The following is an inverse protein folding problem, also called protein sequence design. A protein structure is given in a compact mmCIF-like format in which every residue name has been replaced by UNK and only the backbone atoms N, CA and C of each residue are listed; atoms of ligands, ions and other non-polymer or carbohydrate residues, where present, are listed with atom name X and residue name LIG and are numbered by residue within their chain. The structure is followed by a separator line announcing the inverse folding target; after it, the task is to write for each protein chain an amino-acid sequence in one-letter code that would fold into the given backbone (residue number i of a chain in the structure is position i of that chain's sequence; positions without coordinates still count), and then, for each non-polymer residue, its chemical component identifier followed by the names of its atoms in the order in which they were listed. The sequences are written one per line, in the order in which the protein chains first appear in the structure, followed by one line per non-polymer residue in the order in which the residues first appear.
data_IF_886175237120
#
_entry.id   IF_886175237120
#
_cell.length_a   1.000
_cell.length_b   1.000
_cell.length_c   1.000
_cell.angle_alpha   90.00
_cell.angle_beta   90.00
_cell.angle_gamma   90.00
#
_symmetry.space_group_name_H-M   'P 1'
#
loop_
_entity.id
_entity.type
_entity.pdbx_description
1 polymer ?
#
# COMPACT_ATOMS: atom_id res chain seq x y z
N UNK A 1 -12.87 20.83 1.43
CA UNK A 1 -12.56 22.04 1.84
C UNK A 1 -11.79 22.85 0.66
N UNK A 2 -12.35 24.14 0.74
CA UNK A 2 -12.03 25.32 -0.44
C UNK A 2 -11.39 24.86 -0.71
N UNK A 3 -10.01 25.33 -0.01
CA UNK A 3 -8.42 25.39 -0.98
C UNK A 3 -7.99 23.74 -1.52
N UNK A 4 -8.63 22.75 -1.06
CA UNK A 4 -8.14 21.70 -2.06
C UNK A 4 -9.41 21.37 -3.28
N UNK A 5 -10.20 22.24 -3.03
CA UNK A 5 -10.67 22.49 -4.77
C UNK A 5 -9.95 23.31 -5.46
N UNK A 6 -9.86 24.72 -4.82
CA UNK A 6 -9.04 25.50 -5.69
C UNK A 6 -7.43 24.99 -6.12
N UNK A 7 -6.88 24.22 -5.49
CA UNK A 7 -5.62 23.42 -5.69
C UNK A 7 -6.09 22.45 -7.26
N UNK A 8 -7.11 21.41 -7.20
CA UNK A 8 -7.53 20.97 -8.39
C UNK A 8 -7.82 21.99 -9.60
N UNK A 9 -8.45 23.17 -8.79
CA UNK A 9 -8.26 23.94 -10.26
C UNK A 9 -7.45 24.68 -10.92
N UNK A 10 -6.23 24.58 -10.21
CA UNK A 10 -5.11 25.11 -10.57
C UNK A 10 -4.11 24.12 -11.42
N UNK A 11 -3.55 24.92 -12.59
CA UNK A 11 -2.89 24.01 -13.79
C UNK A 11 -1.58 23.44 -12.76
N UNK A 12 -0.73 22.26 -13.51
CA UNK A 12 -0.74 21.35 -12.57
C UNK A 12 1.19 22.10 -11.99
N UNK A 13 1.09 23.04 -13.76
CA UNK A 13 2.89 23.34 -13.98
C UNK A 13 2.94 24.78 -12.32
N UNK A 14 1.94 25.31 -12.58
CA UNK A 14 1.40 26.58 -11.06
C UNK A 14 1.95 25.54 -9.78
N UNK A 15 0.93 24.79 -9.35
CA UNK A 15 1.22 23.83 -8.36
C UNK A 15 2.67 23.21 -7.83
N UNK A 16 3.36 22.93 -9.31
CA UNK A 16 4.60 22.15 -8.94
C UNK A 16 5.55 23.40 -8.85
N UNK A 17 5.28 24.27 -9.27
CA UNK A 17 6.16 25.84 -9.03
C UNK A 17 5.98 25.88 -7.45
N UNK A 18 4.70 26.28 -7.35
CA UNK A 18 4.85 26.79 -5.96
C UNK A 18 5.22 25.69 -4.71
N UNK A 19 4.78 24.95 -4.92
CA UNK A 19 5.05 23.43 -4.13
C UNK A 19 6.64 23.39 -4.26
N UNK A 20 7.52 23.19 -4.94
CA UNK A 20 9.15 23.59 -5.08
C UNK A 20 9.80 24.66 -4.20
N UNK A 21 8.78 25.59 -3.83
CA UNK A 21 9.28 27.10 -3.25
C UNK A 21 8.38 26.80 -1.77
N UNK A 22 8.22 25.79 -1.33
CA UNK A 22 7.11 25.35 -0.08
C UNK A 22 8.60 24.38 0.49
N UNK A 23 9.26 25.22 1.23
CA UNK A 23 10.70 24.68 2.58
C UNK A 23 9.64 23.26 2.69
N UNK A 24 10.27 22.05 3.12
CA UNK A 24 9.60 20.30 3.22
C UNK A 24 8.99 20.65 4.77
N UNK A 25 10.15 21.17 5.42
CA UNK A 25 8.84 21.76 6.72
C UNK A 25 7.43 21.90 6.94
N UNK A 26 7.42 22.55 6.17
CA UNK A 26 6.31 23.74 5.85
C UNK A 26 4.92 22.51 5.22
N UNK A 27 5.74 22.13 4.06
CA UNK A 27 5.04 20.96 3.63
C UNK A 27 4.53 20.14 4.41
N UNK A 28 5.56 19.23 5.63
CA UNK A 28 5.26 18.11 6.41
C UNK A 28 4.84 18.74 7.64
N UNK A 29 4.25 20.43 8.03
CA UNK A 29 3.44 20.88 8.75
C UNK A 29 1.78 21.37 8.63
N UNK A 30 1.90 21.04 7.30
CA UNK A 30 0.15 21.47 6.56
C UNK A 30 -0.21 20.14 6.11
N UNK A 31 0.44 18.78 5.74
CA UNK A 31 -0.02 17.42 5.87
C UNK A 31 -1.09 17.24 6.83
N UNK A 32 -1.01 17.05 8.20
CA UNK A 32 -1.78 16.83 9.38
C UNK A 32 -3.06 17.81 9.47
N UNK A 33 -2.72 19.16 8.74
CA UNK A 33 -4.00 20.30 8.68
C UNK A 33 -4.86 19.77 8.08
N UNK A 34 -4.34 19.48 6.60
CA UNK A 34 -5.03 18.95 5.32
C UNK A 34 -6.23 17.47 6.12
N UNK A 35 -5.33 16.53 5.99
CA UNK A 35 -6.11 15.01 6.66
C UNK A 35 -7.10 14.99 7.82
N UNK A 36 -6.72 16.00 9.22
CA UNK A 36 -7.54 16.46 10.00
C UNK A 36 -8.87 16.84 9.78
N UNK A 37 -8.91 17.94 8.32
CA UNK A 37 -10.07 18.37 8.12
C UNK A 37 -11.52 17.33 6.91
N UNK A 38 -10.78 16.24 6.65
CA UNK A 38 -11.73 15.21 5.31
C UNK A 38 -12.32 14.39 6.47
N UNK A 39 -12.27 14.19 7.37
CA UNK A 39 -12.98 12.75 8.10
C UNK A 39 -13.83 13.63 9.46
N UNK A 40 -15.24 13.15 9.69
CA UNK A 40 -15.49 13.51 10.73
C UNK A 40 -15.60 12.54 11.60
N UNK A 41 -14.50 12.45 12.31
CA UNK A 41 -13.68 11.41 13.27
C UNK A 41 -14.85 10.52 14.34
N UNK A 42 -15.48 11.28 14.79
CA UNK A 42 -17.03 10.67 15.55
C UNK A 42 -17.56 9.74 14.92
N UNK A 43 -17.66 10.18 14.00
CA UNK A 43 -18.40 8.75 13.06
C UNK A 43 -18.20 8.45 11.94
N UNK A 44 -16.78 8.13 11.59
CA UNK A 44 -15.57 7.40 10.99
C UNK A 44 -15.45 6.53 11.27
N UNK A 45 -16.04 5.33 11.26
CA UNK A 45 -15.72 3.51 11.42
C UNK A 45 -14.54 3.33 11.19
N UNK A 46 -14.02 3.87 9.93
CA UNK A 46 -12.40 3.34 9.53
C UNK A 46 -12.15 4.39 8.61
N UNK A 47 -10.63 3.97 8.21
CA UNK A 47 -10.03 5.39 7.26
C UNK A 47 -9.00 4.46 6.90
N UNK A 48 -8.24 5.11 5.42
CA UNK A 48 -6.94 4.86 4.49
C UNK A 48 -5.87 5.23 5.24
N UNK A 49 -5.44 4.20 5.62
CA UNK A 49 -3.76 5.05 5.52
C UNK A 49 -2.92 5.08 4.51
N UNK A 50 -2.47 6.68 4.37
CA UNK A 50 -1.74 7.06 2.80
C UNK A 50 -0.54 6.68 2.71
N UNK A 51 -0.46 5.10 2.15
CA UNK A 51 0.84 4.04 2.15
C UNK A 51 0.84 3.98 0.87
N UNK A 52 1.71 3.13 0.44
CA UNK A 52 2.45 2.84 -1.02
C UNK A 52 1.57 1.93 -2.05
N UNK A 53 1.79 0.60 -1.74
CA UNK A 53 1.11 -0.45 -3.44
C UNK A 53 -0.04 -0.52 -2.87
N UNK A 54 -0.28 -1.24 -1.98
CA UNK A 54 -1.74 -1.79 -1.29
C UNK A 54 -2.63 -0.51 -0.77
N UNK A 55 -3.85 -1.29 -0.34
CA UNK A 55 -4.63 -0.39 0.60
C UNK A 55 -4.64 -0.75 1.45
N UNK A 56 -4.54 0.09 2.69
CA UNK A 56 -4.32 0.02 4.00
C UNK A 56 -5.78 0.38 4.67
N UNK A 57 -6.25 -0.37 5.40
CA UNK A 57 -7.38 0.34 6.03
C UNK A 57 -7.73 0.14 7.37
N UNK A 58 -7.78 1.44 8.27
CA UNK A 58 -7.67 1.01 10.06
C UNK A 58 -8.89 1.63 10.39
N UNK A 59 -9.65 0.42 11.35
CA UNK A 59 -10.59 1.26 12.24
C UNK A 59 -10.25 2.41 13.23
N UNK A 60 -11.36 2.88 13.41
CA UNK A 60 -11.60 4.31 14.14
C UNK A 60 -11.90 3.59 15.60
N UNK A 61 -11.19 2.61 16.47
CA UNK A 61 -10.88 1.92 17.66
C UNK A 61 -11.31 2.88 18.28
N UNK A 62 -12.72 2.27 19.51
CA UNK A 62 -12.45 3.17 20.92
C UNK A 62 -11.13 2.47 21.54
N UNK A 63 -10.67 3.15 22.73
CA UNK A 63 -9.64 3.09 22.80
C UNK A 63 -7.97 3.39 22.49
N UNK A 64 -8.09 2.81 21.11
CA UNK A 64 -7.05 3.20 20.44
C UNK A 64 -6.87 4.29 19.73
N UNK A 65 -8.12 4.97 19.28
CA UNK A 65 -7.74 6.29 18.14
C UNK A 65 -8.50 7.18 19.15
N UNK A 66 -7.79 8.61 19.05
CA UNK A 66 -8.31 9.36 19.82
C UNK A 66 -9.55 9.95 20.10
N UNK A 67 -10.75 9.72 18.86
CA UNK A 67 -12.05 9.96 18.49
C UNK A 67 -12.85 8.46 18.31
N UNK A 68 -11.81 7.52 18.69
CA UNK A 68 -12.57 6.23 18.13
C UNK A 68 -13.94 5.79 18.36
N UNK A 69 -14.84 5.39 17.50
CA UNK A 69 -16.55 5.20 17.80
C UNK A 69 -16.67 3.93 17.22
N UNK A 70 -15.89 2.77 17.21
CA UNK A 70 -15.67 1.43 16.84
C UNK A 70 -15.60 0.83 18.15
N UNK A 71 -16.66 0.14 18.66
CA UNK A 71 -16.14 -0.51 20.12
C UNK A 71 -15.53 -2.20 19.02
N UNK A 72 -14.24 -2.43 19.92
CA UNK A 72 -13.37 -3.44 20.20
C UNK A 72 -14.17 -4.62 19.64
N UNK A 73 -15.12 -4.88 20.29
CA UNK A 73 -16.08 -6.36 19.76
C UNK A 73 -16.95 -6.30 18.57
N UNK A 74 -17.08 -5.06 18.11
CA UNK A 74 -17.56 -4.88 16.96
C UNK A 74 -16.22 -5.07 15.73
N UNK A 75 -14.97 -5.00 16.09
CA UNK A 75 -14.14 -4.80 14.85
C UNK A 75 -14.45 -5.95 13.97
N UNK A 76 -14.72 -7.13 13.92
CA UNK A 76 -14.67 -8.22 13.34
C UNK A 76 -15.75 -7.83 12.14
N UNK A 77 -16.65 -7.70 12.62
CA UNK A 77 -17.55 -7.57 11.89
C UNK A 77 -18.02 -6.05 11.42
N UNK A 78 -17.16 -5.01 11.85
CA UNK A 78 -16.76 -3.71 10.24
C UNK A 78 -15.88 -4.05 9.01
N UNK A 79 -14.50 -4.72 9.63
CA UNK A 79 -13.95 -5.19 9.15
C UNK A 79 -14.61 -6.14 7.83
N UNK A 80 -15.42 -7.76 8.33
CA UNK A 80 -16.42 -8.04 7.11
C UNK A 80 -17.68 -7.11 6.47
N UNK A 81 -17.91 -6.22 6.69
CA UNK A 81 -18.47 -5.04 6.04
C UNK A 81 -18.08 -4.58 5.24
N UNK A 82 -16.70 -4.40 5.29
CA UNK A 82 -15.39 -3.01 4.76
C UNK A 82 -15.31 -4.24 3.44
N UNK A 83 -14.39 -5.27 4.08
CA UNK A 83 -14.22 -6.28 2.68
C UNK A 83 -15.10 -6.88 1.97
N UNK A 84 -16.46 -7.20 2.18
CA UNK A 84 -17.67 -7.14 1.30
C UNK A 84 -17.70 -5.81 0.07
N UNK A 85 -17.87 -4.87 1.35
CA UNK A 85 -17.93 -3.75 0.05
C UNK A 85 -17.32 -3.55 -0.73
N UNK A 86 -15.75 -3.77 -0.62
CA UNK A 86 -14.42 -3.19 -1.82
C UNK A 86 -14.41 -4.50 -2.54
N UNK A 87 -14.88 -5.89 -2.14
CA UNK A 87 -15.03 -6.92 -3.31
C UNK A 87 -15.77 -6.24 -3.93
N UNK A 88 -17.16 -5.87 -3.78
CA UNK A 88 -18.41 -5.46 -4.75
C UNK A 88 -17.68 -4.57 -5.98
N UNK A 89 -16.53 -3.71 -5.74
CA UNK A 89 -16.22 -3.07 -6.73
C UNK A 89 -15.58 -3.94 -7.94
N UNK A 90 -16.13 -3.03 -9.29
CA UNK A 90 -15.58 -3.68 -10.75
C UNK A 90 -14.94 -2.61 -11.21
N UNK A 91 -14.01 -2.69 -12.38
CA UNK A 91 -13.12 -1.47 -13.38
C UNK A 91 -15.01 -1.40 -14.44
N UNK A 92 -14.81 -0.21 -14.41
CA UNK A 92 -16.19 0.61 -15.30
C UNK A 92 -15.85 -0.28 -16.72
N UNK A 93 -15.01 -0.22 -17.69
CA UNK A 93 -14.30 -0.52 -19.00
C UNK A 93 -14.23 -2.12 -19.10
N UNK A 94 -14.07 -3.15 -18.09
CA UNK A 94 -13.81 -4.46 -18.09
C UNK A 94 -14.70 -5.33 -17.04
N UNK A 95 -15.07 -4.61 -16.61
CA UNK A 95 -16.39 -5.12 -15.67
C UNK A 95 -15.82 -6.21 -14.79
N UNK A 96 -14.42 -5.91 -15.03
CA UNK A 96 -13.94 -7.44 -13.41
C UNK A 96 -13.56 -6.71 -12.51
N UNK A 97 -13.49 -7.63 -11.10
CA UNK A 97 -12.78 -7.38 -9.99
C UNK A 97 -11.58 -6.67 -9.73
N UNK A 98 -11.69 -5.74 -8.90
CA UNK A 98 -10.33 -5.09 -9.02
C UNK A 98 -9.37 -5.22 -7.68
N UNK A 99 -10.04 -5.97 -6.93
CA UNK A 99 -9.52 -6.16 -5.54
C UNK A 99 -9.32 -8.44 -5.55
N UNK A 100 -7.93 -8.57 -5.67
CA UNK A 100 -7.52 -9.78 -5.70
C UNK A 100 -7.94 -10.37 -4.00
N UNK A 101 -7.43 -9.91 -3.13
CA UNK A 101 -8.11 -10.36 -1.70
C UNK A 101 -7.63 -9.53 -0.77
N UNK A 102 -8.14 -9.56 0.46
CA UNK A 102 -8.02 -8.59 1.85
C UNK A 102 -6.98 -9.50 2.51
N UNK A 103 -6.30 -9.28 3.29
CA UNK A 103 -5.51 -10.12 4.97
C UNK A 103 -6.01 -9.32 5.82
N UNK A 104 -7.07 -9.51 7.03
CA UNK A 104 -6.61 -8.98 8.07
C UNK A 104 -5.17 -9.13 8.80
N UNK A 105 -4.89 -8.34 9.43
CA UNK A 105 -3.08 -7.59 10.18
C UNK A 105 -3.22 -8.73 11.29
N UNK A 106 -4.41 -9.15 11.75
CA UNK A 106 -4.60 -10.32 12.94
C UNK A 106 -3.82 -11.45 12.77
N UNK A 107 -4.32 -12.14 11.57
CA UNK A 107 -3.42 -13.19 11.10
C UNK A 107 -2.23 -13.08 10.44
N UNK A 108 -1.49 -11.98 10.09
CA UNK A 108 -0.21 -12.04 10.15
C UNK A 108 0.88 -11.44 11.77
N UNK A 109 0.38 -10.90 12.19
CA UNK A 109 0.66 -10.32 13.33
C UNK A 109 -0.07 -10.02 15.01
N UNK A 110 0.74 -11.08 15.66
CA UNK A 110 0.14 -11.05 16.54
C UNK A 110 -1.16 -9.91 17.47
N UNK A 111 -2.03 -9.89 17.63
CA UNK A 111 -2.75 -8.80 18.62
C UNK A 111 -2.29 -8.18 19.55
N UNK A 112 -0.99 -9.03 20.62
CA UNK A 112 -0.59 -8.81 21.63
C UNK A 112 0.98 -8.09 20.90
N UNK A 113 1.47 -7.49 19.76
CA UNK A 113 2.59 -7.98 19.53
C UNK A 113 2.25 -6.29 19.78
N UNK A 114 3.55 -5.22 20.52
CA UNK A 114 3.95 -4.18 20.80
C UNK A 114 3.54 -3.10 19.61
N UNK A 115 4.41 -3.23 18.42
CA UNK A 115 4.00 -2.37 17.62
C UNK A 115 2.27 -2.75 16.63
N UNK A 116 1.70 -3.83 17.11
CA UNK A 116 -0.21 -3.84 16.57
C UNK A 116 -0.57 -2.49 16.65
N UNK A 117 -0.35 -2.16 17.68
CA UNK A 117 -1.30 -0.89 17.82
C UNK A 117 -1.20 0.23 16.60
N UNK A 118 -0.21 0.40 16.04
CA UNK A 118 0.51 1.35 15.01
C UNK A 118 -0.18 0.59 12.93
N UNK A 119 -0.28 -0.77 13.36
CA UNK A 119 -0.34 -1.41 12.14
C UNK A 119 -2.08 -1.04 11.73
N UNK A 120 -1.90 -1.37 10.21
CA UNK A 120 -3.86 -1.21 9.87
C UNK A 120 -4.41 -2.40 10.56
N UNK A 121 -5.62 -2.30 9.83
CA UNK A 121 -6.57 -3.88 10.47
C UNK A 121 -6.88 -4.51 9.16
N UNK A 122 -6.85 -4.16 7.79
CA UNK A 122 -7.36 -4.61 6.76
C UNK A 122 -5.93 -3.82 5.66
N UNK A 123 -5.60 -5.23 4.93
CA UNK A 123 -4.66 -4.87 3.54
C UNK A 123 -5.56 -5.50 2.92
N UNK A 124 -5.31 -4.62 1.55
CA UNK A 124 -6.39 -4.54 0.52
C UNK A 124 -5.47 -4.63 -0.34
N UNK A 125 -5.38 -6.00 -1.62
CA UNK A 125 -4.63 -6.70 -2.05
C UNK A 125 -5.38 -6.18 -3.56
N UNK A 126 -5.22 -5.38 -4.66
CA UNK A 126 -5.38 -4.38 -5.96
C UNK A 126 -5.07 -5.35 -6.73
N UNK A 127 -5.66 -5.89 -7.57
CA UNK A 127 -5.62 -6.34 -9.37
C UNK A 127 -6.23 -6.13 -10.10
N UNK A 128 -5.86 -5.10 -10.56
CA UNK A 128 -6.02 -3.95 -11.65
C UNK A 128 -6.03 -4.79 -13.33
N UNK A 129 -7.36 -4.65 -14.14
CA UNK A 129 -7.20 -5.71 -15.11
C UNK A 129 -6.65 -4.82 -16.06
N UNK A 130 -5.44 -3.71 -16.24
CA UNK A 130 -4.63 -3.48 -16.62
C UNK A 130 -4.10 -2.17 -16.52
N UNK A 131 -3.02 -1.55 -16.84
CA UNK A 131 -2.63 0.06 -16.36
C UNK A 131 -4.04 1.20 -15.97
N UNK A 132 -3.83 1.32 -14.73
CA UNK A 132 -4.85 2.57 -14.22
C UNK A 132 -5.07 3.58 -15.79
N UNK A 133 -4.18 4.19 -16.32
CA UNK A 133 -4.45 4.83 -17.32
C UNK A 133 -5.91 4.50 -18.24
N UNK A 134 -5.43 3.15 -18.35
CA UNK A 134 -6.80 2.44 -19.34
C UNK A 134 -7.95 2.83 -18.54
N UNK A 135 -8.77 2.81 -17.37
CA UNK A 135 -9.43 2.67 -16.08
C UNK A 135 -10.10 3.97 -16.12
N UNK A 136 -10.87 4.05 -16.56
CA UNK A 136 -11.72 5.23 -16.12
C UNK A 136 -12.86 5.32 -14.87
N UNK A 137 -12.83 4.57 -14.03
CA UNK A 137 -13.19 4.57 -13.17
C UNK A 137 -13.87 3.19 -12.29
N UNK A 138 -14.23 3.22 -11.27
CA UNK A 138 -15.06 1.41 -10.20
C UNK A 138 -16.83 1.92 -10.75
N UNK A 139 -17.08 0.51 -10.74
CA UNK A 139 -18.64 0.49 -10.67
C UNK A 139 -19.15 -0.73 -9.17
N UNK A 140 -19.75 -0.31 -8.57
CA UNK A 140 -20.58 -1.16 -7.88
C UNK A 140 -21.96 -0.94 -7.70
N UNK A 141 -22.95 -2.26 -7.38
CA UNK A 141 -24.46 -2.06 -7.83
C UNK A 141 -24.64 -1.42 -6.18
N UNK A 142 -23.71 -1.67 -5.08
CA UNK A 142 -24.44 -0.81 -4.30
C UNK A 142 -24.03 0.13 -3.87
N UNK A 143 -22.83 0.90 -4.05
CA UNK A 143 -22.22 2.49 -4.22
C UNK A 143 -22.27 2.75 -5.34
N UNK A 144 -22.63 2.43 -6.32
CA UNK A 144 -22.51 3.43 -7.66
C UNK A 144 -21.33 3.64 -7.92
N UNK A 145 -20.76 4.78 -9.12
CA UNK A 145 -19.78 4.56 -10.04
C UNK A 145 -19.01 5.79 -9.03
N UNK A 146 -17.40 5.58 -9.58
CA UNK A 146 -16.17 6.07 -8.89
C UNK A 146 -15.67 6.37 -10.00
N UNK A 147 -15.91 7.95 -10.65
CA UNK A 147 -14.96 8.22 -12.14
C UNK A 147 -14.07 8.98 -11.36
N UNK A 148 -13.01 8.82 -12.49
CA UNK A 148 -12.24 9.79 -12.16
C UNK A 148 -11.76 10.23 -13.39
N UNK A 149 -11.09 11.91 -13.24
CA UNK A 149 -11.13 12.34 -14.74
C UNK A 149 -10.34 11.85 -16.13
N UNK A 150 -10.31 11.64 -16.96
CA UNK A 150 -9.75 10.80 -18.09
C UNK A 150 -8.14 11.81 -17.97
N UNK A 151 -6.96 11.34 -18.66
CA UNK A 151 -5.93 11.88 -18.83
C UNK A 151 -5.46 12.44 -18.37
N UNK A 152 -5.23 12.38 -16.75
CA UNK A 152 -4.71 12.68 -15.04
C UNK A 152 -3.75 11.83 -15.19
N UNK A 153 -2.35 12.38 -15.49
CA UNK A 153 -1.25 11.65 -14.79
C UNK A 153 -1.64 11.66 -13.41
N UNK A 154 -0.50 10.70 -12.49
CA UNK A 154 -0.56 10.33 -11.42
C UNK A 154 0.29 11.90 -10.67
N UNK A 155 -0.33 12.56 -9.68
CA UNK A 155 0.38 13.80 -9.84
C UNK A 155 2.01 13.59 -9.14
N UNK A 156 2.65 12.06 -9.07
CA UNK A 156 3.87 12.03 -8.86
C UNK A 156 4.32 12.15 -10.30
N UNK A 157 3.86 11.99 -10.99
CA UNK A 157 4.09 11.87 -12.72
C UNK A 157 4.86 10.60 -12.98
N UNK A 158 4.69 9.38 -12.38
CA UNK A 158 5.01 8.29 -12.10
C UNK A 158 4.05 7.74 -13.41
N UNK A 159 5.18 6.37 -14.52
CA UNK A 159 4.27 6.13 -15.53
C UNK A 159 3.86 4.54 -15.28
N UNK A 160 4.25 4.00 -13.81
CA UNK A 160 4.60 2.15 -13.59
C UNK A 160 4.30 2.70 -12.04
N UNK A 161 3.71 1.30 -11.10
CA UNK A 161 3.36 1.30 -10.44
C UNK A 161 4.57 -0.20 -9.64
N UNK A 162 5.31 -0.37 -8.47
CA UNK A 162 6.11 -1.60 -7.81
C UNK A 162 4.82 -3.03 -7.68
N UNK A 163 5.91 -3.49 -8.10
CA UNK A 163 5.00 -5.35 -8.52
C UNK A 163 6.16 -5.67 -7.14
N UNK A 164 4.86 -6.98 -6.61
CA UNK A 164 5.90 -8.04 -5.81
C UNK A 164 6.84 -8.53 -6.54
N UNK A 165 6.38 -8.77 -7.72
CA UNK A 165 7.72 -10.02 -8.24
C UNK A 165 8.48 -8.71 -8.85
N UNK A 166 9.94 -8.78 -8.70
CA UNK A 166 11.38 -8.14 -9.52
C UNK A 166 12.44 -8.96 -9.81
N UNK A 167 13.35 -9.03 -10.13
CA UNK A 167 14.41 -9.67 -10.73
C UNK A 167 16.21 -8.87 -10.35
N UNK A 168 16.75 -9.86 -10.13
CA UNK A 168 18.01 -9.07 -9.70
C UNK A 168 19.14 -10.38 -10.38
N UNK A 169 20.39 -9.73 -10.69
CA UNK A 169 21.59 -10.32 -11.23
C UNK A 169 22.71 -10.50 -10.32
N UNK A 170 23.27 -11.85 -10.15
CA UNK A 170 24.51 -11.63 -9.79
C UNK A 170 25.60 -12.05 -10.44
N UNK A 171 26.65 -11.39 -10.29
CA UNK A 171 28.16 -11.76 -10.83
C UNK A 171 29.42 -11.76 -9.83
N UNK A 172 30.31 -12.65 -9.68
CA UNK A 172 31.63 -12.68 -9.07
C UNK A 172 31.67 -14.08 -8.63
N UNK A 173 33.10 -14.13 -8.35
CA UNK A 173 34.24 -15.71 -8.02
C UNK A 173 32.77 -16.71 -7.19
N UNK A 174 33.05 -18.12 -7.61
CA UNK A 174 31.86 -18.63 -6.90
C UNK A 174 30.71 -18.22 -6.97
N UNK A 175 29.87 -17.63 -7.95
CA UNK A 175 28.96 -17.82 -8.64
C UNK A 175 28.49 -18.68 -9.51
N UNK A 176 27.68 -19.07 -9.79
CA UNK A 176 27.11 -19.79 -10.77
C UNK A 176 26.54 -19.42 -12.25
N UNK A 177 26.97 -19.64 -12.87
CA UNK A 177 26.73 -19.10 -14.48
C UNK A 177 25.13 -19.38 -14.80
N UNK A 178 23.93 -19.00 -15.32
CA UNK A 178 23.25 -19.15 -15.91
C UNK A 178 21.59 -18.20 -15.62
N UNK A 179 20.66 -18.70 -15.75
CA UNK A 179 19.60 -18.39 -15.37
C UNK A 179 19.04 -18.73 -14.70
N UNK A 180 18.18 -18.70 -13.49
CA UNK A 180 17.50 -19.41 -12.53
C UNK A 180 15.74 -18.64 -13.15
N UNK A 181 15.07 -20.10 -13.00
CA UNK A 181 13.58 -19.48 -13.29
C UNK A 181 12.63 -19.58 -11.96
N UNK A 182 13.61 -19.95 -10.87
CA UNK A 182 12.99 -20.27 -9.63
C UNK A 182 12.44 -18.37 -9.15
N UNK A 183 11.79 -17.94 -8.42
CA UNK A 183 11.50 -17.19 -7.69
C UNK A 183 11.71 -17.25 -6.28
N UNK A 184 12.66 -16.49 -5.65
CA UNK A 184 12.93 -16.59 -4.27
C UNK A 184 12.55 -15.34 -3.45
N UNK A 185 12.52 -15.30 -2.16
CA UNK A 185 11.92 -14.54 -1.16
C UNK A 185 13.43 -13.58 -0.99
N UNK A 186 12.78 -12.40 -1.03
CA UNK A 186 14.06 -10.90 -0.78
C UNK A 186 14.47 -11.00 0.09
N UNK A 187 14.51 -12.09 1.47
CA UNK A 187 15.02 -12.28 3.19
C UNK A 187 15.86 -13.11 2.31
N UNK A 188 15.96 -14.25 1.41
CA UNK A 188 16.65 -14.91 1.26
C UNK A 188 18.49 -14.14 0.34
N UNK A 189 18.62 -12.95 -0.11
CA UNK A 189 19.33 -12.24 -0.64
C UNK A 189 20.39 -12.19 0.44
N UNK A 190 19.70 -11.43 1.55
CA UNK A 190 21.39 -11.16 2.40
C UNK A 190 21.56 -12.68 3.13
N UNK A 191 21.03 -13.70 3.39
CA UNK A 191 21.52 -14.93 3.60
C UNK A 191 22.57 -15.43 2.69
N UNK A 192 22.27 -15.35 1.38
CA UNK A 192 23.05 -15.73 0.21
C UNK A 192 24.15 -15.04 0.52
N UNK A 193 23.90 -13.99 0.60
CA UNK A 193 25.79 -12.92 0.40
C UNK A 193 26.25 -13.22 1.71
N UNK A 194 26.21 -12.98 3.11
CA UNK A 194 26.63 -13.71 4.02
C UNK A 194 27.34 -15.20 3.79
N UNK A 195 26.78 -16.17 3.12
CA UNK A 195 27.57 -17.27 2.71
C UNK A 195 28.78 -17.14 1.72
N UNK A 196 28.40 -16.35 0.89
CA UNK A 196 29.28 -15.72 -0.22
C UNK A 196 30.56 -15.68 0.25
N UNK A 197 30.38 -14.40 1.11
CA UNK A 197 31.22 -13.98 1.73
C UNK A 197 32.17 -14.65 2.21
N UNK A 198 31.70 -16.06 3.06
CA UNK A 198 32.23 -16.59 4.41
C UNK A 198 31.88 -16.01 5.95
N UNK A 199 31.14 -14.82 5.76
CA UNK A 199 30.98 -14.36 6.94
C UNK A 199 29.70 -14.89 7.65
N UNK A 200 29.93 -14.90 9.36
CA UNK A 200 28.32 -15.82 10.04
C UNK A 200 27.53 -15.04 10.01
N UNK A 201 26.45 -15.80 9.52
CA UNK A 201 24.96 -15.46 9.31
C UNK A 201 24.25 -14.70 10.65
N UNK A 202 23.78 -13.38 10.62
CA UNK A 202 22.98 -13.26 11.91
C UNK A 202 21.80 -14.02 12.25
N UNK A 203 21.92 -14.15 13.45
CA UNK A 203 20.69 -15.30 13.76
C UNK A 203 19.27 -14.69 13.69
N UNK A 204 19.25 -13.37 13.87
CA UNK A 204 17.85 -12.91 13.23
C UNK A 204 17.70 -12.84 11.80
N UNK A 205 18.58 -13.43 11.11
CA UNK A 205 17.80 -13.54 9.72
C UNK A 205 16.79 -14.57 9.26
N UNK A 206 15.82 -14.00 8.50
CA UNK A 206 14.35 -15.00 8.53
C UNK A 206 14.83 -16.00 7.25
N UNK A 207 15.16 -15.36 6.16
CA UNK A 207 15.66 -15.99 5.45
C UNK A 207 16.66 -17.00 4.90
N UNK A 208 16.75 -18.30 3.94
CA UNK A 208 17.77 -18.95 3.74
C UNK A 208 18.96 -18.69 2.75
N UNK A 209 20.22 -19.25 2.42
CA UNK A 209 21.08 -19.12 1.47
C UNK A 209 20.05 -19.63 0.11
N UNK A 210 20.43 -18.83 -0.72
CA UNK A 210 20.13 -19.78 -2.05
C UNK A 210 21.35 -20.24 -2.85
N UNK A 211 21.31 -21.58 -2.26
CA UNK A 211 22.24 -22.39 -2.66
C UNK A 211 22.60 -22.34 -4.02
N UNK A 212 21.32 -22.63 -4.87
CA UNK A 212 21.62 -23.01 -6.60
C UNK A 212 22.65 -21.97 -6.90
N UNK A 213 22.77 -20.91 -6.48
CA UNK A 213 23.57 -19.40 -7.25
C UNK A 213 25.26 -19.71 -6.60
N UNK A 214 25.29 -19.79 -5.53
CA UNK A 214 26.83 -20.76 -5.09
C UNK A 214 27.54 -21.94 -5.79
N UNK A 215 28.36 -21.59 -6.06
CA UNK A 215 29.28 -22.22 -6.90
C UNK A 215 30.42 -22.83 -5.49
N UNK A 216 30.62 -24.18 -5.88
CA UNK A 216 32.08 -24.94 -5.17
C UNK A 216 33.58 -23.63 -5.16
#
# INVERSE_FOLDING_TARGET
GMLFRLKQALPWRLVRQVTRRIPTAWNNALVPLWSRRMHDWPNTKYFVLPMDYNGYIRLNLKGREKQGCVDPADADRVIAEVDAALRSFRDIVTGKPVIRGTIKVDELVSPTAPRRRFLPDLVVLWDPPGPVSASSGLVSDQFGEIRWPHGRKLASGRSGNHTPHGWFVAKGPGIRPGPSERTYDTADLMPTVFQWLGAPRPSHFAGRPIEELLGD
#
